data_IF_418025114626
#
_entry.id   IF_418025114626
#
_cell.length_a   1.000
_cell.length_b   1.000
_cell.length_c   1.000
_cell.angle_alpha   90.00
_cell.angle_beta   90.00
_cell.angle_gamma   90.00
#
_symmetry.space_group_name_H-M   'P 1'
#
loop_
_entity.id
_entity.type
_entity.pdbx_description
1 polymer ?
#
# COMPACT_ATOMS: atom_id res chain seq x y z
N UNK A 1 17.23 31.87 2.31
CA UNK A 1 16.63 30.86 2.37
C UNK A 1 16.92 29.53 3.29
N UNK A 2 16.95 29.16 4.59
CA UNK A 2 17.56 28.43 5.30
C UNK A 2 16.66 26.89 5.10
N UNK A 3 17.36 25.98 4.24
CA UNK A 3 17.08 24.56 4.01
C UNK A 3 16.74 23.80 5.70
N UNK A 4 15.50 23.94 6.17
CA UNK A 4 14.94 22.87 6.89
C UNK A 4 15.84 21.20 6.82
N UNK A 5 16.81 20.80 7.79
CA UNK A 5 17.04 19.41 7.54
C UNK A 5 15.97 18.72 8.20
N UNK A 6 15.66 17.52 7.28
CA UNK A 6 14.58 16.80 7.36
C UNK A 6 14.08 16.37 8.42
N UNK A 7 13.26 16.03 9.32
CA UNK A 7 13.14 15.45 10.42
C UNK A 7 13.64 14.09 10.27
N UNK A 8 13.87 13.04 11.49
CA UNK A 8 14.14 11.46 11.14
C UNK A 8 12.54 11.15 10.72
N UNK A 9 11.54 11.69 11.23
CA UNK A 9 10.37 10.99 10.72
C UNK A 9 10.13 11.23 9.49
N UNK A 10 10.52 12.76 8.70
CA UNK A 10 10.28 12.69 7.22
C UNK A 10 11.18 11.83 6.31
N UNK A 11 12.08 11.93 6.43
CA UNK A 11 12.84 10.23 6.12
C UNK A 11 12.41 9.06 6.40
N UNK A 12 11.54 8.56 7.35
CA UNK A 12 11.13 7.41 7.53
C UNK A 12 9.99 7.18 6.58
N UNK A 13 9.06 8.48 6.49
CA UNK A 13 8.31 8.75 5.87
C UNK A 13 8.12 8.14 4.38
N UNK A 14 9.53 9.33 3.64
CA UNK A 14 10.25 9.16 2.42
C UNK A 14 10.65 7.51 1.98
N UNK A 15 11.64 6.85 2.84
CA UNK A 15 11.68 5.62 2.49
C UNK A 15 10.45 4.36 2.54
N UNK A 16 9.25 4.68 3.26
CA UNK A 16 8.55 3.42 3.46
C UNK A 16 7.68 3.97 1.98
N UNK A 17 7.58 5.72 1.58
CA UNK A 17 6.99 5.65 -0.24
C UNK A 17 7.67 5.12 -1.15
N UNK A 18 9.23 5.51 -0.98
CA UNK A 18 9.78 4.83 -2.11
C UNK A 18 9.11 2.91 -2.26
N UNK A 19 9.67 1.97 -0.95
CA UNK A 19 9.42 0.88 -0.71
C UNK A 19 7.93 0.37 -0.73
N UNK A 20 7.18 1.35 -0.98
CA UNK A 20 5.96 1.09 -0.98
C UNK A 20 5.15 1.09 -2.81
N UNK A 21 6.05 1.73 -3.90
CA UNK A 21 5.69 1.70 -5.08
C UNK A 21 5.23 2.98 -5.57
N UNK A 22 4.67 3.65 -4.27
CA UNK A 22 3.38 4.60 -4.42
C UNK A 22 4.06 6.20 -5.79
N UNK A 23 5.41 6.28 -5.99
CA UNK A 23 6.33 6.56 -6.76
C UNK A 23 5.43 6.47 -8.71
N UNK A 24 5.21 5.13 -8.68
CA UNK A 24 4.81 4.59 -10.01
C UNK A 24 3.42 4.97 -9.96
N UNK A 25 2.73 5.16 -8.66
CA UNK A 25 1.26 5.89 -8.97
C UNK A 25 1.35 7.19 -9.19
N UNK A 26 2.39 8.13 -9.05
CA UNK A 26 2.23 9.36 -8.97
C UNK A 26 3.06 9.66 -10.67
N UNK A 27 3.75 8.93 -11.16
CA UNK A 27 3.79 8.82 -12.46
C UNK A 27 2.45 8.69 -13.45
N UNK A 28 2.08 7.41 -13.15
CA UNK A 28 0.58 7.48 -13.55
C UNK A 28 -0.81 8.45 -13.62
N UNK A 29 -0.77 8.96 -12.21
CA UNK A 29 -1.20 10.39 -12.40
C UNK A 29 -1.03 11.25 -13.53
N UNK A 30 0.43 12.15 -13.32
CA UNK A 30 0.89 12.68 -14.63
C UNK A 30 0.83 12.17 -15.39
N UNK A 31 0.87 10.59 -15.89
CA UNK A 31 0.31 10.99 -17.57
C UNK A 31 -1.18 10.97 -17.60
N UNK A 32 -2.14 10.59 -16.40
CA UNK A 32 -3.45 11.01 -17.17
C UNK A 32 -4.09 12.12 -17.18
N UNK A 33 -2.71 13.17 -15.68
CA UNK A 33 -3.16 14.32 -16.38
C UNK A 33 -3.11 15.21 -17.62
N UNK A 34 -1.68 14.56 -18.19
CA UNK A 34 -1.38 15.33 -19.50
C UNK A 34 -2.55 14.74 -20.71
N UNK A 35 -2.78 13.32 -20.57
CA UNK A 35 -4.43 13.07 -20.93
C UNK A 35 -5.45 13.85 -21.39
N UNK A 36 -5.84 14.00 -19.91
CA UNK A 36 -7.01 15.20 -19.69
C UNK A 36 -7.49 16.61 -20.40
N UNK A 37 -5.23 17.05 -20.00
CA UNK A 37 -5.66 17.97 -21.13
C UNK A 37 -5.26 18.03 -22.28
N UNK A 38 -5.16 16.96 -23.00
CA UNK A 38 -5.19 16.76 -24.44
C UNK A 38 -6.87 16.89 -24.95
N UNK A 39 -7.48 15.93 -24.06
CA UNK A 39 -8.95 15.41 -24.13
C UNK A 39 -9.81 16.68 -23.86
N UNK A 40 -9.38 17.18 -22.65
CA UNK A 40 -10.30 18.76 -22.98
C UNK A 40 -10.34 19.88 -24.27
N UNK A 41 -8.77 19.61 -24.42
CA UNK A 41 -8.49 20.66 -25.96
C UNK A 41 -9.32 19.63 -26.93
N UNK A 42 -9.05 18.90 -27.22
CA UNK A 42 -9.90 17.99 -28.77
C UNK A 42 -11.48 18.01 -28.31
N UNK A 43 -11.96 17.28 -27.10
CA UNK A 43 -13.63 17.35 -27.37
C UNK A 43 -14.61 17.81 -26.24
N UNK A 44 -13.68 18.81 -25.44
CA UNK A 44 -14.47 20.05 -24.50
C UNK A 44 -14.67 18.58 -23.06
N UNK A 45 -15.36 20.10 -22.50
CA UNK A 45 -15.77 19.47 -21.42
C UNK A 45 -16.88 18.70 -20.74
N UNK A 46 -17.65 18.40 -21.91
CA UNK A 46 -19.23 17.79 -21.43
C UNK A 46 -18.61 16.07 -22.63
N UNK A 47 -17.43 15.86 -23.41
CA UNK A 47 -17.41 14.62 -23.51
C UNK A 47 -17.57 13.65 -22.60
N UNK A 48 -18.16 12.50 -23.26
CA UNK A 48 -17.81 11.39 -22.03
C UNK A 48 -16.60 10.71 -22.29
N UNK A 49 -15.49 10.91 -22.92
CA UNK A 49 -13.99 10.93 -22.85
C UNK A 49 -13.68 11.10 -21.87
N UNK A 50 -14.27 12.81 -21.86
CA UNK A 50 -13.38 14.15 -21.10
C UNK A 50 -13.79 13.18 -19.67
N UNK A 51 -15.12 13.06 -19.43
CA UNK A 51 -15.66 12.71 -18.12
C UNK A 51 -15.07 11.10 -17.32
N UNK A 52 -14.66 10.38 -17.99
CA UNK A 52 -14.26 8.56 -18.28
C UNK A 52 -12.76 9.18 -17.47
N UNK A 53 -11.58 10.33 -18.33
CA UNK A 53 -10.51 10.15 -17.70
C UNK A 53 -10.53 11.13 -16.64
N UNK A 54 -11.22 12.17 -16.19
CA UNK A 54 -11.30 12.83 -15.34
C UNK A 54 -11.92 11.89 -13.99
N UNK A 55 -12.54 10.91 -14.08
CA UNK A 55 -13.04 9.31 -13.46
C UNK A 55 -11.63 8.85 -12.71
N UNK A 56 -10.71 8.93 -13.75
CA UNK A 56 -9.72 7.41 -13.65
C UNK A 56 -8.43 8.52 -12.89
N UNK A 57 -8.25 9.96 -13.34
CA UNK A 57 -7.64 10.99 -12.48
C UNK A 57 -8.09 11.19 -10.55
N UNK A 58 -9.36 11.16 -10.61
CA UNK A 58 -9.68 11.41 -9.38
C UNK A 58 -9.59 10.00 -8.69
N UNK A 59 -9.77 8.88 -9.10
CA UNK A 59 -9.65 7.57 -8.39
C UNK A 59 -7.90 7.42 -8.33
N UNK A 60 -6.70 7.79 -9.03
CA UNK A 60 -5.59 7.62 -8.42
C UNK A 60 -5.46 8.62 -7.66
N UNK A 61 -5.97 9.81 -7.61
CA UNK A 61 -5.52 10.86 -7.02
C UNK A 61 -5.82 10.46 -5.27
N UNK A 62 -7.23 9.55 -5.27
CA UNK A 62 -7.50 9.08 -3.93
C UNK A 62 -6.39 8.05 -3.15
N UNK A 63 -6.29 6.93 -4.37
CA UNK A 63 -5.37 6.12 -4.13
C UNK A 63 -4.02 6.05 -3.65
N UNK A 64 -3.89 7.24 -4.11
CA UNK A 64 -1.83 7.76 -3.84
C UNK A 64 -2.53 8.14 -1.89
N UNK A 65 -3.40 8.86 -1.27
CA UNK A 65 -3.24 8.83 -0.31
C UNK A 65 -3.02 7.40 0.79
N UNK A 66 -3.47 6.02 0.15
CA UNK A 66 -3.70 4.97 0.41
C UNK A 66 -2.54 4.50 -0.17
N UNK A 67 -1.45 4.73 -0.81
CA UNK A 67 -0.20 3.69 -1.48
C UNK A 67 0.02 3.22 -2.21
N UNK A 68 -1.65 3.00 -2.60
CA UNK A 68 -2.27 1.81 -3.79
C UNK A 68 -3.67 2.38 -4.82
N UNK A 69 -3.31 1.81 -5.78
CA UNK A 69 -4.52 1.50 -6.82
C UNK A 69 -5.56 0.63 -6.18
N UNK A 70 -6.53 1.54 -5.82
CA UNK A 70 -7.74 0.30 -5.16
C UNK A 70 -8.50 0.45 -5.91
N UNK A 71 -9.93 -0.21 -5.50
CA UNK A 71 -11.37 -0.54 -6.24
C UNK A 71 -11.83 0.48 -5.71
N UNK A 72 -12.98 1.62 -6.20
CA UNK A 72 -14.14 2.51 -5.51
C UNK A 72 -14.03 2.01 -4.34
N UNK A 73 -15.18 0.56 -4.28
CA UNK A 73 -15.50 0.66 -2.69
C UNK A 73 -14.22 0.33 -1.92
N UNK A 74 -13.23 0.25 -1.68
CA UNK A 74 -12.23 -0.15 -1.36
C UNK A 74 -11.53 1.38 -0.99
N UNK A 75 -11.40 2.12 -1.71
CA UNK A 75 -11.32 3.30 -1.52
C UNK A 75 -12.62 4.56 -0.24
N UNK A 76 -13.66 3.88 -0.98
CA UNK A 76 -14.73 4.58 0.09
C UNK A 76 -14.82 3.79 1.56
N UNK A 77 -14.59 2.61 1.87
CA UNK A 77 -14.16 2.09 3.08
C UNK A 77 -13.19 2.86 3.56
N UNK A 78 -11.90 2.85 3.09
CA UNK A 78 -10.88 3.39 3.62
C UNK A 78 -11.15 4.95 3.93
N UNK A 79 -11.84 5.85 3.44
CA UNK A 79 -12.07 6.91 3.75
C UNK A 79 -12.64 7.19 4.75
N UNK A 80 -13.96 6.53 4.88
CA UNK A 80 -14.87 6.16 6.42
C UNK A 80 -14.18 5.53 7.28
N UNK A 81 -13.25 4.70 7.55
CA UNK A 81 -12.84 4.81 8.19
C UNK A 81 -11.32 5.99 9.01
N UNK A 82 -11.18 6.20 8.01
CA UNK A 82 -10.45 7.53 8.32
C UNK A 82 -11.13 8.84 8.95
N UNK A 83 -12.30 8.63 8.53
CA UNK A 83 -13.24 9.73 9.38
C UNK A 83 -13.75 8.84 10.94
N UNK A 84 -13.74 7.67 10.96
CA UNK A 84 -14.24 7.22 11.90
C UNK A 84 -12.56 6.92 12.54
N UNK A 85 -11.45 7.67 12.44
CA UNK A 85 -10.41 7.61 13.25
C UNK A 85 -9.41 6.77 13.37
N UNK A 86 -9.69 5.77 12.10
CA UNK A 86 -8.99 4.61 12.41
C UNK A 86 -6.96 5.50 11.58
N UNK A 87 -6.05 4.93 12.04
CA UNK A 87 -4.79 5.37 12.20
C UNK A 87 -4.36 5.05 10.59
N UNK A 88 -4.39 6.32 9.96
CA UNK A 88 -4.16 6.45 8.32
C UNK A 88 -2.72 5.49 7.84
N UNK A 89 -2.11 5.24 8.81
CA UNK A 89 -0.70 4.41 8.56
C UNK A 89 -0.96 2.74 8.50
N UNK A 90 -2.03 2.37 9.43
CA UNK A 90 -2.68 1.02 9.16
C UNK A 90 -3.62 1.28 7.88
N UNK A 91 -4.52 1.85 7.58
CA UNK A 91 -5.08 2.00 6.38
C UNK A 91 -4.14 1.96 5.25
N UNK A 92 -3.28 2.43 5.12
CA UNK A 92 -2.39 2.30 4.22
C UNK A 92 -1.68 1.21 4.27
N UNK A 93 -1.22 -0.07 5.43
CA UNK A 93 -0.81 -0.86 4.73
C UNK A 93 -1.74 -2.20 4.68
N UNK A 94 -2.85 -1.81 5.06
CA UNK A 94 -4.04 -2.93 4.31
C UNK A 94 -4.55 -2.96 2.57
N UNK A 95 -4.29 -1.27 2.14
CA UNK A 95 -4.64 -1.13 0.60
C UNK A 95 -3.56 -1.60 0.00
N UNK A 96 -1.99 -0.87 0.88
CA UNK A 96 -0.72 -1.78 -0.27
C UNK A 96 -0.73 -2.95 -0.05
N UNK A 97 -0.92 -3.87 0.87
CA UNK A 97 -1.19 -5.15 0.76
C UNK A 97 -2.37 -5.77 -0.24
N UNK A 98 -3.43 -5.62 -0.47
CA UNK A 98 -4.29 -5.97 -0.82
C UNK A 98 -5.11 -6.68 -0.26
N UNK A 99 -5.28 -6.25 1.56
CA UNK A 99 -6.01 -7.23 2.47
C UNK A 99 -7.30 -6.81 2.38
N UNK A 100 -7.47 -6.01 1.74
CA UNK A 100 -9.13 -5.39 1.52
C UNK A 100 -10.03 -5.66 0.09
N UNK A 101 -10.92 -6.82 0.26
CA UNK A 101 -11.44 -7.55 -0.70
C UNK A 101 -12.95 -7.24 -1.04
N UNK A 102 -13.52 -6.32 -2.32
CA UNK A 102 -14.93 -6.86 -2.41
C UNK A 102 -15.57 -7.82 -2.30
N UNK A 103 -16.93 -7.78 -1.59
CA UNK A 103 -17.27 -9.20 -1.08
C UNK A 103 -18.44 -8.47 -1.46
N UNK A 104 -19.47 -9.23 -2.17
CA UNK A 104 -20.88 -8.41 -2.99
C UNK A 104 -20.81 -7.10 -2.59
N UNK A 105 -21.80 -6.16 -1.97
CA UNK A 105 -21.67 -5.10 -1.91
C UNK A 105 -21.30 -4.52 -0.75
N UNK A 106 -19.71 -4.83 -0.12
CA UNK A 106 -19.11 -4.66 1.14
C UNK A 106 -17.65 -5.29 1.10
N UNK A 107 -16.85 -4.34 1.60
CA UNK A 107 -15.34 -4.98 1.74
C UNK A 107 -15.46 -5.60 2.95
N UNK A 108 -14.01 -6.70 3.06
CA UNK A 108 -13.65 -7.81 3.91
C UNK A 108 -12.53 -7.89 3.79
N UNK A 109 -11.79 -7.99 5.24
CA UNK A 109 -10.27 -7.81 5.22
C UNK A 109 -10.04 -9.68 5.36
N UNK A 110 -8.97 -10.06 4.56
CA UNK A 110 -8.15 -11.35 4.22
C UNK A 110 -7.60 -11.77 5.31
N UNK A 111 -8.42 -12.34 6.28
CA UNK A 111 -7.80 -13.20 7.25
C UNK A 111 -6.66 -14.47 6.34
N UNK A 112 -5.26 -14.26 6.34
CA UNK A 112 -5.05 -15.44 5.37
C UNK A 112 -4.07 -16.23 7.26
N UNK A 113 -4.23 -17.07 7.00
CA UNK A 113 -3.51 -18.27 8.08
C UNK A 113 -2.19 -18.23 7.71
N UNK A 114 -2.01 -18.47 6.82
CA UNK A 114 -0.06 -18.51 5.71
C UNK A 114 0.33 -17.59 6.00
N UNK A 115 -0.19 -16.13 5.96
CA UNK A 115 0.67 -14.95 6.32
C UNK A 115 1.16 -14.83 7.48
N UNK A 116 0.71 -15.47 8.89
CA UNK A 116 1.32 -15.33 10.03
C UNK A 116 2.30 -16.02 10.37
N UNK A 117 2.27 -17.67 9.30
CA UNK A 117 3.21 -18.88 9.94
C UNK A 117 4.53 -18.26 9.08
N UNK A 118 4.34 -18.00 7.80
CA UNK A 118 5.56 -17.60 6.62
C UNK A 118 6.03 -16.24 6.72
N UNK A 119 5.56 -14.89 7.52
CA UNK A 119 5.93 -14.08 8.32
C UNK A 119 7.21 -13.97 8.83
N UNK A 120 6.99 -15.15 9.98
CA UNK A 120 7.54 -15.52 10.93
C UNK A 120 9.10 -16.32 10.59
N UNK A 121 8.54 -16.57 9.54
CA UNK A 121 9.96 -17.32 9.20
C UNK A 121 10.54 -16.81 8.35
N UNK A 122 10.34 -15.95 7.02
CA UNK A 122 10.74 -15.28 6.58
C UNK A 122 11.65 -14.48 7.12
N UNK A 123 10.76 -13.49 8.27
CA UNK A 123 11.84 -12.94 9.12
C UNK A 123 13.26 -12.93 9.77
N UNK A 124 12.60 -14.62 10.24
CA UNK A 124 14.38 -15.91 10.66
C UNK A 124 15.04 -16.34 9.62
N UNK A 125 14.52 -16.20 8.46
CA UNK A 125 15.33 -16.30 7.19
C UNK A 125 16.45 -15.27 6.89
N UNK A 126 15.82 -13.73 7.22
CA UNK A 126 16.50 -12.51 6.67
C UNK A 126 17.67 -12.20 7.68
N UNK A 127 17.19 -12.46 9.01
CA UNK A 127 18.33 -12.24 9.82
C UNK A 127 19.16 -13.25 10.03
N UNK A 128 18.64 -14.37 9.72
CA UNK A 128 19.86 -15.76 10.14
C UNK A 128 20.85 -15.19 8.62
N UNK A 129 20.29 -14.99 7.70
CA UNK A 129 21.29 -14.66 6.03
C UNK A 129 22.09 -13.48 6.70
N UNK A 130 21.38 -12.68 7.41
CA UNK A 130 22.36 -11.18 7.52
C UNK A 130 23.61 -11.27 8.81
N UNK A 131 23.21 -12.35 10.29
CA UNK A 131 24.05 -12.83 10.82
C UNK A 131 25.21 -13.68 10.31
N UNK A 132 24.68 -14.36 9.06
CA UNK A 132 25.94 -15.50 8.24
C UNK A 132 26.92 -14.57 7.88
N UNK A 133 26.16 -13.69 7.02
CA UNK A 133 27.28 -12.97 6.22
C UNK A 133 28.58 -12.02 7.06
N UNK A 134 27.48 -11.12 8.40
CA UNK A 134 28.32 -10.93 9.36
C UNK A 134 29.53 -11.44 9.75
N UNK A 135 28.95 -13.18 9.94
CA UNK A 135 29.88 -13.85 10.36
C UNK A 135 31.18 -13.95 9.28
N UNK A 136 30.85 -14.26 8.37
CA UNK A 136 31.65 -14.66 7.02
C UNK A 136 32.66 -13.47 6.80
N UNK A 137 32.13 -12.04 7.24
CA UNK A 137 33.07 -11.02 7.11
C UNK A 137 34.02 -10.92 8.43
N UNK A 138 33.82 -11.22 9.37
CA UNK A 138 34.81 -11.65 10.45
C UNK A 138 35.65 -12.47 10.43
N UNK A 139 34.96 -13.77 10.21
CA UNK A 139 35.96 -14.73 9.61
C UNK A 139 37.18 -14.15 8.72
N UNK A 140 37.12 -13.72 7.68
CA UNK A 140 37.56 -13.37 6.37
C UNK A 140 39.44 -12.88 6.55
N UNK A 141 39.94 -13.38 6.04
CA UNK A 141 41.26 -12.91 6.48
C UNK A 141 42.12 -11.81 5.67
N UNK A 142 41.15 -10.61 6.10
CA UNK A 142 41.06 -9.39 5.65
C UNK A 142 41.65 -8.31 7.08
N UNK A 143 42.41 -6.70 6.12
CA UNK A 143 42.53 -5.89 7.50
C UNK A 143 41.27 -5.61 8.17
N UNK A 144 41.36 -5.29 9.57
CA UNK A 144 40.12 -4.94 10.42
C UNK A 144 39.04 -3.74 9.82
N UNK A 145 39.97 -2.33 9.24
CA UNK A 145 39.54 -1.84 9.02
C UNK A 145 38.37 -1.71 7.37
N UNK A 146 38.66 -2.88 6.67
CA UNK A 146 37.61 -3.35 5.64
C UNK A 146 36.99 -4.12 6.03
N UNK A 147 37.26 -5.13 7.20
CA UNK A 147 35.88 -5.86 7.88
C UNK A 147 35.08 -4.74 8.34
N UNK A 148 35.43 -3.70 9.27
CA UNK A 148 34.48 -2.70 9.46
C UNK A 148 33.82 -1.72 8.77
N UNK A 149 34.30 -1.53 7.59
CA UNK A 149 33.61 -0.85 6.79
C UNK A 149 32.33 -1.93 5.92
N UNK A 150 32.68 -3.08 5.62
CA UNK A 150 31.82 -4.10 4.76
C UNK A 150 31.10 -4.56 6.08
N UNK A 151 30.95 -4.77 7.49
CA UNK A 151 29.89 -4.37 8.22
C UNK A 151 29.22 -3.53 8.10
N UNK A 152 29.51 -2.61 8.47
CA UNK A 152 28.70 -1.16 8.04
C UNK A 152 27.47 -1.44 7.21
N UNK A 153 28.65 -1.58 5.62
CA UNK A 153 27.92 -1.11 4.48
C UNK A 153 26.50 -2.50 4.55
N UNK A 154 27.16 -3.68 4.89
CA UNK A 154 26.05 -4.89 5.16
C UNK A 154 24.71 -4.28 6.26
N UNK A 155 25.37 -3.74 6.95
CA UNK A 155 24.26 -3.70 8.23
C UNK A 155 23.39 -2.71 7.78
N UNK A 156 24.01 -1.70 7.05
CA UNK A 156 23.05 -0.11 6.56
C UNK A 156 22.22 -1.05 5.43
N UNK A 157 22.30 -1.55 4.70
CA UNK A 157 21.88 -2.18 3.95
C UNK A 157 20.76 -3.32 3.96
N UNK A 158 20.82 -3.78 5.46
CA UNK A 158 19.82 -4.64 5.97
C UNK A 158 18.71 -4.04 6.75
N UNK A 159 18.87 -2.75 7.22
CA UNK A 159 18.15 -1.88 7.74
C UNK A 159 17.56 -1.42 6.64
N UNK A 160 17.92 -1.00 5.68
CA UNK A 160 17.38 -0.29 4.24
C UNK A 160 16.04 -1.63 3.58
N UNK A 161 16.88 -2.83 3.41
CA UNK A 161 15.91 -3.61 2.80
C UNK A 161 14.66 -3.88 4.04
N UNK A 162 15.04 -4.24 5.50
CA UNK A 162 14.38 -5.19 6.48
C UNK A 162 13.07 -3.72 6.26
N UNK A 163 13.22 -2.23 6.21
CA UNK A 163 12.26 -1.46 5.90
C UNK A 163 11.30 -2.09 4.82
N UNK A 164 11.94 -2.24 3.71
CA UNK A 164 10.54 -2.92 2.64
C UNK A 164 10.63 -4.05 2.78
N UNK A 165 10.74 -5.33 3.36
CA UNK A 165 10.19 -6.29 3.76
C UNK A 165 9.34 -6.56 4.84
N UNK A 166 9.55 -5.26 5.98
CA UNK A 166 8.22 -5.23 7.18
C UNK A 166 7.22 -4.60 6.32
N UNK A 167 7.05 -3.56 5.42
CA UNK A 167 5.94 -2.78 4.99
C UNK A 167 4.68 -3.99 4.63
N UNK A 168 5.62 -5.17 3.70
CA UNK A 168 4.73 -6.16 3.34
C UNK A 168 4.62 -7.66 4.15
N UNK A 169 5.03 -7.31 5.23
CA UNK A 169 5.24 -8.34 6.30
C UNK A 169 4.44 -8.16 7.55
N UNK A 170 5.56 -7.64 8.29
CA UNK A 170 5.14 -7.75 9.73
C UNK A 170 4.37 -6.53 9.93
N UNK A 171 4.44 -5.50 9.25
CA UNK A 171 3.63 -4.02 10.01
C UNK A 171 2.49 -4.23 9.16
N UNK A 172 2.09 -5.27 7.77
CA UNK A 172 1.03 -5.55 7.17
C UNK A 172 -0.02 -6.61 8.24
N UNK A 173 0.40 -7.37 8.84
CA UNK A 173 0.23 -8.11 9.77
C UNK A 173 -0.66 -7.65 11.33
N UNK A 174 0.29 -6.44 11.51
CA UNK A 174 0.25 -5.58 12.42
C UNK A 174 -0.73 -4.80 12.17
N UNK A 175 -1.04 -4.19 11.51
CA UNK A 175 -2.63 -3.44 10.41
C UNK A 175 -3.52 -4.16 10.74
N UNK A 176 -3.60 -5.36 10.36
CA UNK A 176 -4.37 -6.85 10.06
C UNK A 176 -5.19 -6.72 11.24
N UNK A 177 -4.17 -6.72 12.76
CA UNK A 177 -4.63 -7.22 13.55
C UNK A 177 -5.18 -5.61 14.53
N UNK A 178 -4.55 -5.00 14.48
CA UNK A 178 -5.17 -3.53 15.40
C UNK A 178 -6.53 -2.77 14.58
N UNK A 179 -6.71 -2.98 13.38
CA UNK A 179 -7.56 -1.95 12.26
C UNK A 179 -8.33 -2.86 11.84
N UNK A 180 -8.05 -4.52 11.62
CA UNK A 180 -8.72 -4.95 10.46
C UNK A 180 -10.36 -4.75 10.65
N UNK A 181 -10.47 -5.24 12.54
CA UNK A 181 -12.08 -5.32 12.29
C UNK A 181 -12.65 -4.10 12.29
N UNK A 182 -12.57 -3.15 13.02
CA UNK A 182 -12.95 -2.21 12.67
C UNK A 182 -13.26 -1.25 10.93
N UNK A 183 -12.16 -1.74 9.99
CA UNK A 183 -12.56 -1.35 8.44
C UNK A 183 -13.03 -2.13 8.31
N UNK A 184 -13.66 -3.50 8.84
CA UNK A 184 -15.05 -4.53 8.66
C UNK A 184 -16.18 -3.78 8.82
N UNK A 185 -16.20 -3.49 10.16
CA UNK A 185 -17.28 -2.68 10.53
C UNK A 185 -17.67 -1.68 9.65
N UNK A 186 -17.51 -0.38 9.84
CA UNK A 186 -17.26 0.79 8.91
C UNK A 186 -17.52 0.40 7.30
N UNK A 187 -17.02 -0.49 6.59
CA UNK A 187 -17.61 -1.13 5.45
C UNK A 187 -18.89 -1.65 5.77
N UNK A 188 -19.24 -2.68 6.74
CA UNK A 188 -20.09 -3.30 6.55
C UNK A 188 -21.89 -1.66 6.56
N UNK A 189 -21.05 -0.97 7.33
CA UNK A 189 -22.12 0.56 8.09
C UNK A 189 -22.67 0.94 6.26
N UNK A 190 -21.86 0.71 5.25
CA UNK A 190 -21.53 1.20 4.38
C UNK A 190 -22.07 0.64 3.19
N UNK A 191 -22.42 -0.32 3.81
CA UNK A 191 -23.06 -1.66 2.52
C UNK A 191 -24.44 -0.82 1.91
N UNK A 192 -24.34 -0.68 0.93
CA UNK A 192 -25.68 -0.51 -0.03
C UNK A 192 -26.55 -1.25 -0.63
N UNK A 193 -27.69 -1.40 0.14
CA UNK A 193 -28.97 -2.33 -0.27
C UNK A 193 -28.29 -2.90 -1.68
N UNK A 194 -28.72 -4.49 -1.56
CA UNK A 194 -28.70 -5.25 -3.55
C UNK A 194 -29.36 -4.07 -4.03
N UNK A 195 -29.67 -3.54 -5.10
CA UNK A 195 -30.55 -3.79 -6.13
C UNK A 195 -31.11 -4.94 -6.47
N UNK A 196 -32.45 -5.12 -5.77
CA UNK A 196 -32.84 -5.99 -6.47
C UNK A 196 -33.37 -6.49 -7.49
N UNK A 197 -32.35 -7.25 -8.42
CA UNK A 197 -32.23 -7.56 -9.59
C UNK A 197 -33.60 -8.58 -9.67
N UNK A 198 -34.58 -7.93 -10.03
CA UNK A 198 -35.78 -8.59 -10.31
C UNK A 198 -35.68 -9.33 -11.16
N UNK A 199 -35.16 -10.85 -11.15
CA UNK A 199 -35.15 -11.29 -12.50
C UNK A 199 -36.52 -11.50 -13.05
N UNK A 200 -36.41 -10.56 -14.35
CA UNK A 200 -37.68 -11.17 -15.12
C UNK A 200 -37.82 -12.79 -15.39
N UNK A 201 -38.13 -13.22 -14.73
CA UNK A 201 -38.98 -14.08 -15.33
C UNK A 201 -39.26 -14.46 -16.64
N UNK A 202 -38.36 -14.59 -17.39
CA UNK A 202 -38.21 -15.46 -19.07
C UNK A 202 -38.17 -17.04 -18.59
N UNK A 203 -39.52 -17.09 -18.08
CA UNK A 203 -40.17 -18.40 -18.18
C UNK A 203 -40.46 -18.30 -20.29
N UNK A 204 -40.03 -19.38 -20.33
CA UNK A 204 -40.32 -20.15 -21.40
C UNK A 204 -41.34 -20.83 -21.69
N UNK A 205 -42.73 -20.45 -22.06
CA UNK A 205 -43.51 -20.90 -23.28
C UNK A 205 -44.28 -19.90 -23.95
#
# INVERSE_FOLDING_TARGET
MKKRIPTAAAVLAAVDRFWSGVWWLALRQWWQERKLATALEETGEQSLITRRVTEQYRVLERSKRFLRASPPLVLEALEAGQRAGIPVDDLQMLALNRDLRVVGNTVKVRRNWWGKLLTPLAAAVVVLNWARLSALVMLASAPVWAKLASLLVITLLFWWFWRGFALYTTRANAAIKRSGAAVEAVASSLGRVPAKVHAADFQRT
#
